data_IF_161760784397
#
_entry.id   IF_161760784397
#
_cell.length_a   1.000
_cell.length_b   1.000
_cell.length_c   1.000
_cell.angle_alpha   90.00
_cell.angle_beta   90.00
_cell.angle_gamma   90.00
#
_symmetry.space_group_name_H-M   'P 1'
#
loop_
_entity.id
_entity.type
_entity.pdbx_description
1 polymer ?
#
# COMPACT_ATOMS: atom_id res chain seq x y z
N UNK A 1 -41.28 32.76 -71.75
CA UNK A 1 -41.75 31.81 -70.33
C UNK A 1 -40.65 30.35 -71.32
N UNK A 2 -41.63 29.68 -72.28
CA UNK A 2 -41.18 28.32 -72.74
C UNK A 2 -39.42 28.14 -73.21
N UNK A 3 -38.95 28.91 -73.26
CA UNK A 3 -37.16 29.22 -74.03
C UNK A 3 -36.35 29.18 -72.80
N UNK A 4 -36.77 29.76 -71.36
CA UNK A 4 -36.35 29.75 -70.48
C UNK A 4 -36.19 28.54 -69.52
N UNK A 5 -37.70 27.75 -69.53
CA UNK A 5 -37.58 26.90 -68.97
C UNK A 5 -37.21 25.44 -69.16
N UNK A 6 -36.68 25.76 -71.02
CA UNK A 6 -36.51 24.56 -71.73
C UNK A 6 -34.99 24.22 -71.25
N UNK A 7 -34.16 25.65 -70.93
CA UNK A 7 -32.68 25.87 -70.67
C UNK A 7 -32.83 25.54 -69.42
N UNK A 8 -33.30 25.74 -68.63
CA UNK A 8 -33.31 25.41 -67.25
C UNK A 8 -33.16 23.79 -66.88
N UNK A 9 -34.50 23.33 -67.48
CA UNK A 9 -34.66 22.09 -67.42
C UNK A 9 -32.87 21.38 -68.26
N UNK A 10 -32.89 21.75 -69.04
CA UNK A 10 -31.18 20.79 -69.66
C UNK A 10 -30.15 21.15 -69.20
N UNK A 11 -30.64 22.26 -68.37
CA UNK A 11 -29.09 22.66 -67.26
C UNK A 11 -28.80 21.31 -65.97
N UNK A 12 -30.13 21.35 -65.84
CA UNK A 12 -30.72 20.18 -64.57
C UNK A 12 -29.94 19.23 -64.70
N UNK A 13 -30.67 18.47 -66.15
CA UNK A 13 -30.38 17.24 -66.86
C UNK A 13 -29.05 16.61 -66.75
N UNK A 14 -28.14 17.72 -67.24
CA UNK A 14 -26.60 18.07 -67.72
C UNK A 14 -26.45 18.18 -65.89
N UNK A 15 -26.73 18.43 -65.11
CA UNK A 15 -26.30 18.61 -64.16
C UNK A 15 -26.13 17.11 -63.18
N UNK A 16 -27.48 16.63 -63.19
CA UNK A 16 -27.56 15.23 -63.06
C UNK A 16 -26.63 13.59 -63.18
N UNK A 17 -26.74 14.18 -64.75
CA UNK A 17 -25.41 13.23 -65.64
C UNK A 17 -24.31 13.45 -64.92
N UNK A 18 -23.54 15.06 -64.80
CA UNK A 18 -22.43 14.94 -64.23
C UNK A 18 -22.14 14.40 -62.83
N UNK A 19 -23.15 14.77 -62.04
CA UNK A 19 -23.22 14.14 -60.40
C UNK A 19 -23.18 12.92 -60.58
N UNK A 20 -23.76 12.49 -61.44
CA UNK A 20 -23.79 10.42 -61.62
C UNK A 20 -22.30 10.25 -62.23
N UNK A 21 -21.59 10.96 -62.93
CA UNK A 21 -20.61 10.27 -63.33
C UNK A 21 -19.42 10.57 -62.29
N UNK A 22 -19.58 11.79 -61.58
CA UNK A 22 -18.68 12.02 -60.42
C UNK A 22 -18.92 10.95 -59.02
N UNK A 23 -19.59 10.16 -59.14
CA UNK A 23 -20.42 9.56 -57.87
C UNK A 23 -19.52 7.91 -57.89
N UNK A 24 -19.65 7.63 -59.79
CA UNK A 24 -18.68 6.00 -59.76
C UNK A 24 -17.36 5.88 -59.10
N UNK A 25 -16.53 6.65 -59.19
CA UNK A 25 -15.25 6.16 -59.04
C UNK A 25 -15.56 6.28 -57.49
N UNK A 26 -15.99 7.00 -56.89
CA UNK A 26 -15.87 7.07 -55.38
C UNK A 26 -16.40 5.83 -54.76
N UNK A 27 -17.72 5.41 -55.25
CA UNK A 27 -18.32 3.97 -55.07
C UNK A 27 -17.17 2.95 -54.89
N UNK A 28 -16.88 2.98 -56.20
CA UNK A 28 -15.97 2.06 -56.42
C UNK A 28 -14.80 2.16 -55.91
N UNK A 29 -14.29 3.33 -55.23
CA UNK A 29 -12.70 3.11 -53.79
C UNK A 29 -13.77 2.17 -53.02
N UNK A 30 -14.69 3.16 -52.60
CA UNK A 30 -15.42 2.72 -51.27
C UNK A 30 -15.42 1.08 -51.32
N UNK A 31 -16.07 0.09 -52.43
CA UNK A 31 -16.02 -0.68 -52.30
C UNK A 31 -14.71 -1.36 -52.71
N UNK A 32 -13.84 -1.42 -53.15
CA UNK A 32 -12.64 -1.76 -53.28
C UNK A 32 -12.11 -1.58 -52.09
N UNK A 33 -12.35 -0.84 -51.10
CA UNK A 33 -11.66 -0.78 -49.89
C UNK A 33 -12.59 -1.62 -48.45
N UNK A 34 -13.44 -1.89 -48.87
CA UNK A 34 -14.42 -2.88 -48.37
C UNK A 34 -14.03 -3.89 -48.22
N UNK A 35 -13.64 -4.61 -49.61
CA UNK A 35 -13.01 -5.79 -49.76
C UNK A 35 -11.61 -6.44 -49.58
N UNK A 36 -10.95 -5.20 -49.45
CA UNK A 36 -9.96 -5.50 -48.92
C UNK A 36 -10.51 -6.08 -47.60
N UNK A 37 -11.05 -4.70 -46.72
CA UNK A 37 -11.32 -5.74 -45.11
C UNK A 37 -11.78 -6.96 -45.16
N UNK A 38 -13.11 -7.40 -45.92
CA UNK A 38 -13.21 -8.48 -45.80
C UNK A 38 -12.12 -9.51 -46.21
N UNK A 39 -11.30 -9.79 -47.15
CA UNK A 39 -10.37 -10.68 -47.63
C UNK A 39 -9.45 -10.32 -46.37
N UNK A 40 -9.29 -9.43 -45.60
CA UNK A 40 -8.05 -9.68 -44.46
C UNK A 40 -9.42 -10.09 -43.16
N UNK A 41 -9.94 -10.20 -43.24
CA UNK A 41 -11.01 -10.51 -41.84
C UNK A 41 -10.98 -12.12 -42.56
N UNK A 42 -11.39 -12.75 -43.68
CA UNK A 42 -10.99 -13.69 -44.04
C UNK A 42 -10.02 -15.16 -43.93
N UNK A 43 -8.71 -14.39 -44.13
CA UNK A 43 -7.59 -14.72 -43.97
C UNK A 43 -6.92 -15.18 -42.30
N UNK A 44 -7.78 -13.92 -41.66
CA UNK A 44 -7.62 -14.44 -40.17
C UNK A 44 -8.24 -15.52 -39.55
N UNK A 45 -9.13 -15.91 -39.95
CA UNK A 45 -10.67 -17.07 -39.77
C UNK A 45 -9.68 -18.29 -40.33
N UNK A 46 -9.54 -18.37 -41.53
CA UNK A 46 -8.60 -19.22 -42.21
C UNK A 46 -7.21 -19.47 -41.20
N UNK A 47 -6.93 -18.27 -40.64
CA UNK A 47 -5.47 -18.83 -39.93
C UNK A 47 -5.85 -19.63 -38.56
N UNK A 48 -6.23 -18.78 -38.10
CA UNK A 48 -7.09 -19.83 -36.90
C UNK A 48 -7.90 -20.87 -36.87
N UNK A 49 -8.17 -21.64 -37.71
CA UNK A 49 -9.26 -22.47 -38.17
C UNK A 49 -8.23 -23.70 -38.21
N UNK A 50 -6.76 -23.13 -38.91
CA UNK A 50 -5.63 -24.24 -39.36
C UNK A 50 -4.62 -24.15 -37.94
N UNK A 51 -4.77 -23.61 -37.20
CA UNK A 51 -3.83 -23.07 -35.88
C UNK A 51 -4.43 -24.75 -35.28
N UNK A 52 -6.06 -24.29 -35.21
CA UNK A 52 -6.83 -24.91 -34.16
C UNK A 52 -6.87 -26.62 -34.91
N UNK A 53 -6.89 -26.57 -35.79
CA UNK A 53 -6.83 -28.35 -36.46
C UNK A 53 -4.96 -28.53 -36.32
N UNK A 54 -4.63 -27.82 -36.27
CA UNK A 54 -2.88 -28.59 -35.41
C UNK A 54 -2.82 -28.89 -34.47
N UNK A 55 -3.26 -28.15 -33.57
CA UNK A 55 -3.58 -27.86 -32.11
C UNK A 55 -4.24 -29.68 -31.82
N UNK A 56 -5.63 -29.53 -32.27
CA UNK A 56 -6.18 -30.98 -32.46
C UNK A 56 -5.32 -32.39 -32.67
N UNK A 57 -4.57 -32.12 -33.98
CA UNK A 57 -3.75 -33.15 -34.19
C UNK A 57 -2.24 -33.18 -33.60
N UNK A 58 -1.83 -32.40 -32.48
CA UNK A 58 -0.95 -32.63 -31.88
C UNK A 58 -1.20 -33.43 -30.49
N UNK A 59 -3.00 -32.89 -30.12
CA UNK A 59 -3.22 -33.76 -28.82
C UNK A 59 -3.57 -34.77 -29.15
N UNK A 60 -3.42 -34.83 -30.61
CA UNK A 60 -4.51 -36.33 -31.16
C UNK A 60 -3.06 -37.63 -31.13
N UNK A 61 -2.04 -37.30 -31.39
CA UNK A 61 -0.68 -37.63 -31.69
C UNK A 61 -0.15 -38.74 -30.14
N UNK A 62 -0.87 -38.96 -29.56
CA UNK A 62 -0.44 -39.85 -28.31
C UNK A 62 -1.69 -41.08 -28.30
N UNK A 63 -2.19 -41.24 -29.00
CA UNK A 63 -3.46 -41.91 -28.46
C UNK A 63 -4.09 -43.23 -30.49
N UNK A 64 -3.30 -44.00 -30.38
CA UNK A 64 -3.85 -45.23 -31.57
C UNK A 64 -4.50 -45.92 -31.05
N UNK A 65 -6.27 -45.79 -30.96
CA UNK A 65 -7.33 -46.79 -30.33
C UNK A 65 -7.96 -46.59 -31.35
N UNK A 66 -8.95 -47.78 -32.10
CA UNK A 66 -9.72 -47.48 -32.47
C UNK A 66 -10.92 -46.26 -32.63
N UNK A 67 -11.54 -46.09 -33.70
CA UNK A 67 -12.99 -45.16 -33.62
C UNK A 67 -13.79 -45.09 -32.15
N UNK A 68 -14.59 -46.67 -32.02
CA UNK A 68 -15.25 -46.96 -31.34
C UNK A 68 -14.93 -46.67 -29.45
N UNK A 69 -13.43 -46.82 -29.48
CA UNK A 69 -12.49 -46.84 -28.16
C UNK A 69 -12.75 -45.05 -27.73
N UNK A 70 -12.65 -44.62 -28.74
CA UNK A 70 -12.30 -42.74 -28.67
C UNK A 70 -13.73 -42.47 -28.06
N UNK A 71 -14.86 -42.75 -28.68
CA UNK A 71 -16.36 -42.22 -28.46
C UNK A 71 -16.31 -42.32 -27.01
N UNK A 72 -16.03 -43.73 -26.58
CA UNK A 72 -16.45 -44.37 -25.05
C UNK A 72 -15.72 -43.64 -23.81
N UNK A 73 -14.29 -43.31 -24.41
CA UNK A 73 -13.71 -42.38 -23.77
C UNK A 73 -13.94 -40.62 -23.91
N UNK A 74 -14.23 -40.03 -24.41
CA UNK A 74 -15.14 -38.93 -24.46
C UNK A 74 -16.22 -38.92 -23.69
N UNK A 75 -17.05 -39.40 -23.42
CA UNK A 75 -18.38 -39.67 -22.87
C UNK A 75 -17.77 -39.87 -21.38
N UNK A 76 -17.08 -40.99 -20.95
CA UNK A 76 -16.44 -41.32 -19.84
C UNK A 76 -15.53 -40.25 -18.94
N UNK A 77 -15.11 -39.46 -19.98
CA UNK A 77 -13.90 -38.53 -19.53
C UNK A 77 -14.43 -37.54 -18.18
N UNK A 78 -13.45 -37.70 -17.21
CA UNK A 78 -14.35 -36.69 -15.77
C UNK A 78 -13.97 -35.01 -16.54
N UNK A 79 -13.28 -34.48 -17.51
CA UNK A 79 -13.65 -33.22 -18.00
C UNK A 79 -14.88 -32.92 -18.96
N UNK A 80 -15.29 -34.05 -19.90
CA UNK A 80 -16.28 -33.68 -20.83
C UNK A 80 -17.50 -34.06 -20.04
N UNK A 81 -17.65 -34.19 -18.59
CA UNK A 81 -18.69 -34.45 -17.81
C UNK A 81 -18.84 -33.07 -17.25
N UNK A 82 -17.60 -32.41 -16.65
CA UNK A 82 -17.64 -30.97 -16.13
C UNK A 82 -18.28 -30.67 -17.05
N UNK A 83 -17.64 -30.39 -18.24
CA UNK A 83 -18.26 -29.51 -19.03
C UNK A 83 -19.54 -29.51 -19.61
N UNK A 84 -20.24 -30.95 -19.50
CA UNK A 84 -21.68 -30.89 -20.14
C UNK A 84 -22.46 -30.57 -18.31
N UNK A 85 -21.58 -31.09 -17.34
CA UNK A 85 -22.36 -30.06 -16.07
C UNK A 85 -22.21 -28.30 -16.52
N UNK A 86 -21.20 -28.03 -16.68
CA UNK A 86 -21.25 -26.64 -16.67
C UNK A 86 -22.19 -25.77 -17.79
N UNK A 87 -21.98 -26.30 -18.62
CA UNK A 87 -22.79 -25.98 -20.27
C UNK A 87 -24.62 -26.23 -19.63
N UNK A 88 -24.82 -27.21 -18.99
CA UNK A 88 -26.15 -27.88 -18.67
C UNK A 88 -26.57 -26.25 -17.06
N UNK A 89 -25.69 -25.99 -16.26
CA UNK A 89 -25.74 -25.17 -15.46
C UNK A 89 -25.61 -23.59 -15.96
N UNK A 90 -24.93 -23.72 -17.05
CA UNK A 90 -25.26 -22.01 -18.19
C UNK A 90 -26.78 -22.12 -18.47
N UNK A 91 -27.19 -23.12 -19.12
CA UNK A 91 -28.45 -23.24 -20.27
C UNK A 91 -29.36 -22.53 -18.75
N UNK A 92 -29.77 -23.79 -17.65
CA UNK A 92 -30.75 -23.46 -16.29
C UNK A 92 -30.77 -22.13 -15.81
N UNK A 93 -29.10 -21.31 -15.39
CA UNK A 93 -29.09 -20.04 -15.20
C UNK A 93 -29.11 -18.64 -15.98
N UNK A 94 -28.73 -19.19 -17.13
CA UNK A 94 -29.14 -18.10 -18.31
C UNK A 94 -30.39 -17.39 -18.66
N UNK A 95 -31.58 -18.31 -18.68
CA UNK A 95 -33.26 -17.95 -18.15
C UNK A 95 -33.51 -16.72 -16.96
N UNK A 96 -32.16 -16.83 -15.91
CA UNK A 96 -32.38 -16.22 -14.59
C UNK A 96 -32.12 -15.31 -14.85
N UNK A 97 -30.94 -14.84 -15.63
CA UNK A 97 -30.32 -13.61 -15.60
C UNK A 97 -30.85 -12.81 -16.38
N UNK A 98 -32.01 -12.19 -15.47
CA UNK A 98 -32.92 -10.68 -16.01
C UNK A 98 -31.75 -9.76 -16.49
N UNK A 99 -31.18 -9.92 -17.91
CA UNK A 99 -30.40 -8.58 -18.69
C UNK A 99 -31.32 -7.72 -19.26
N UNK A 100 -31.90 -6.95 -17.95
CA UNK A 100 -32.46 -5.44 -18.34
C UNK A 100 -31.06 -4.42 -18.69
N UNK A 101 -30.79 -4.27 -19.65
CA UNK A 101 -30.29 -2.70 -19.83
C UNK A 101 -31.37 -1.85 -19.80
N UNK A 102 -31.48 -1.33 -18.80
CA UNK A 102 -32.52 0.13 -18.24
C UNK A 102 -31.30 1.02 -18.23
N UNK A 103 -31.14 2.28 -19.22
CA UNK A 103 -30.65 3.42 -19.56
C UNK A 103 -31.43 4.53 -18.68
N UNK A 104 -30.74 5.20 -17.29
CA UNK A 104 -31.30 6.37 -16.65
C UNK A 104 -30.13 6.26 -15.77
N UNK A 105 -28.93 7.19 -15.80
CA UNK A 105 -28.32 8.16 -14.81
C UNK A 105 -28.17 7.09 -13.83
N UNK A 106 -26.82 6.80 -13.44
CA UNK A 106 -26.21 6.66 -11.63
C UNK A 106 -25.55 5.07 -12.00
N UNK A 107 -25.09 4.81 -12.57
CA UNK A 107 -24.87 3.36 -12.80
C UNK A 107 -23.43 2.64 -12.02
N UNK A 108 -23.80 2.31 -10.75
CA UNK A 108 -23.66 1.82 -9.78
C UNK A 108 -23.98 0.01 -9.44
N UNK A 109 -24.96 -0.30 -10.35
CA UNK A 109 -25.05 -1.91 -10.12
C UNK A 109 -24.77 -2.77 -10.99
N UNK A 110 -23.72 -2.74 -11.95
CA UNK A 110 -23.27 -3.91 -12.62
C UNK A 110 -22.51 -5.29 -11.81
N UNK A 111 -22.85 -6.06 -12.43
CA UNK A 111 -21.77 -7.23 -11.80
C UNK A 111 -19.91 -7.00 -12.15
N UNK A 112 -19.86 -6.34 -12.84
CA UNK A 112 -18.27 -5.64 -13.08
C UNK A 112 -18.03 -4.63 -12.41
N UNK A 113 -19.17 -3.74 -11.78
CA UNK A 113 -18.79 -3.20 -10.86
C UNK A 113 -18.41 -3.33 -9.64
N UNK A 114 -19.13 -4.76 -9.16
CA UNK A 114 -19.23 -5.25 -8.03
C UNK A 114 -18.13 -6.18 -7.70
N UNK A 115 -17.30 -7.12 -8.90
CA UNK A 115 -16.19 -7.80 -8.93
C UNK A 115 -15.15 -7.16 -9.08
N UNK A 116 -15.14 -5.69 -9.71
CA UNK A 116 -13.85 -5.01 -9.83
C UNK A 116 -14.16 -3.92 -8.53
N UNK A 117 -15.13 -3.71 -7.79
CA UNK A 117 -15.00 -2.91 -7.02
C UNK A 117 -14.69 -1.58 -6.86
N UNK A 118 -15.46 0.04 -6.45
CA UNK A 118 -14.91 1.04 -5.73
C UNK A 118 -13.80 0.90 -4.98
N UNK A 119 -12.07 1.35 -5.13
CA UNK A 119 -12.19 0.89 -4.27
C UNK A 119 -12.65 1.96 -3.22
N UNK A 120 -12.94 2.02 -1.99
CA UNK A 120 -13.87 2.28 -0.60
C UNK A 120 -12.11 3.16 -0.27
N UNK A 121 -11.69 4.05 -0.96
CA UNK A 121 -11.36 5.62 -0.02
C UNK A 121 -12.89 6.00 0.09
N UNK A 122 -13.47 5.85 0.97
CA UNK A 122 -14.93 6.83 1.40
C UNK A 122 -14.02 7.94 1.94
N UNK A 123 -14.48 8.83 0.83
CA UNK A 123 -14.49 10.61 1.24
C UNK A 123 -15.94 10.48 1.73
N UNK A 124 -16.64 10.89 2.94
CA UNK A 124 -17.41 11.38 2.95
C UNK A 124 -17.51 12.75 3.03
N UNK A 125 -17.82 13.47 2.09
CA UNK A 125 -17.68 14.95 2.30
C UNK A 125 -19.48 15.21 2.61
N UNK A 126 -19.38 15.31 3.51
CA UNK A 126 -21.09 15.50 4.32
C UNK A 126 -21.04 17.27 3.39
N UNK A 127 -22.03 17.32 2.85
CA UNK A 127 -22.39 18.80 2.35
C UNK A 127 -23.68 19.43 2.70
N UNK A 128 -23.21 20.06 3.96
CA UNK A 128 -24.01 20.85 4.74
C UNK A 128 -24.82 22.08 3.54
N UNK A 129 -25.89 21.50 3.66
CA UNK A 129 -26.96 22.44 2.74
C UNK A 129 -26.96 23.39 4.04
N UNK A 130 -26.32 24.35 3.97
CA UNK A 130 -27.38 25.71 5.28
C UNK A 130 -26.35 26.61 4.75
N UNK A 131 -27.20 27.97 5.21
CA UNK A 131 -26.70 29.47 4.48
C UNK A 131 -24.95 29.93 5.46
N UNK A 132 -24.15 30.67 4.31
CA UNK A 132 -22.68 31.16 4.65
C UNK A 132 -23.59 31.90 5.54
N UNK A 133 -22.44 32.10 6.52
CA UNK A 133 -21.92 32.65 7.20
C UNK A 133 -20.35 32.91 7.42
N UNK A 134 -19.51 33.83 7.04
CA UNK A 134 -17.89 33.85 6.81
C UNK A 134 -17.73 34.16 8.02
N UNK A 135 -16.73 33.72 8.77
CA UNK A 135 -15.74 34.22 9.62
C UNK A 135 -14.48 33.38 9.58
N UNK A 136 -13.59 33.76 8.91
CA UNK A 136 -12.43 33.41 8.65
C UNK A 136 -11.27 33.59 10.51
N UNK A 137 -11.68 32.98 10.86
CA UNK A 137 -10.07 33.36 12.23
C UNK A 137 -9.14 32.40 12.16
N UNK A 138 -8.03 33.27 11.73
CA UNK A 138 -6.83 32.56 11.38
C UNK A 138 -5.86 32.29 13.09
N UNK A 139 -5.95 31.19 13.08
CA UNK A 139 -4.95 31.10 14.52
C UNK A 139 -4.08 31.99 15.47
N UNK A 140 -3.68 32.62 14.93
CA UNK A 140 -2.44 33.79 15.14
C UNK A 140 -2.84 35.19 15.92
N UNK A 141 -3.49 34.85 17.28
CA UNK A 141 -3.27 36.23 18.05
C UNK A 141 -4.14 35.44 19.34
N UNK A 142 -2.91 35.80 20.14
CA UNK A 142 -3.69 35.55 21.52
C UNK A 142 -4.57 36.47 22.10
N UNK A 143 -6.24 36.77 22.49
CA UNK A 143 -6.88 37.31 22.89
C UNK A 143 -7.38 36.60 24.03
N UNK A 144 -7.03 36.79 25.15
CA UNK A 144 -8.19 36.83 26.62
C UNK A 144 -9.08 37.10 26.63
N UNK A 145 -10.20 36.20 26.80
CA UNK A 145 -11.52 35.91 26.87
C UNK A 145 -12.07 36.80 28.63
N UNK A 146 -11.74 38.02 29.07
CA UNK A 146 -12.20 38.21 30.48
C UNK A 146 -13.81 37.92 30.30
N UNK A 147 -13.61 36.70 31.14
CA UNK A 147 -15.92 36.54 31.49
C UNK A 147 -15.86 37.25 32.23
N UNK A 148 -16.80 38.38 31.84
CA UNK A 148 -17.19 39.30 32.87
C UNK A 148 -18.16 38.84 33.85
N UNK A 149 -18.19 38.82 35.36
CA UNK A 149 -18.63 38.57 36.82
C UNK A 149 -19.90 39.45 36.25
N UNK A 150 -20.68 39.08 36.46
CA UNK A 150 -22.37 39.70 37.04
C UNK A 150 -21.90 40.02 38.85
N UNK A 151 -21.94 41.14 39.09
CA UNK A 151 -21.93 40.96 40.56
C UNK A 151 -23.16 40.77 41.92
N UNK A 152 -23.28 39.34 42.35
CA UNK A 152 -23.91 39.55 43.36
C UNK A 152 -24.00 37.80 43.95
N UNK A 153 -23.39 37.49 44.33
CA UNK A 153 -23.11 35.84 45.41
C UNK A 153 -21.86 35.83 46.11
N UNK A 154 -22.29 36.20 48.00
CA UNK A 154 -21.24 36.33 48.34
C UNK A 154 -19.79 34.89 48.40
N UNK A 155 -18.84 35.47 49.55
CA UNK A 155 -17.83 34.60 49.62
C UNK A 155 -18.51 33.81 50.40
N UNK A 156 -18.56 31.90 50.37
CA UNK A 156 -18.44 31.31 51.59
C UNK A 156 -17.07 30.14 51.30
N UNK A 157 -16.32 31.11 51.85
CA UNK A 157 -15.25 29.53 52.22
C UNK A 157 -15.75 28.50 53.24
N UNK A 158 -15.65 27.24 52.94
CA UNK A 158 -16.02 26.39 53.70
C UNK A 158 -14.65 24.94 53.63
N UNK A 159 -13.64 25.08 54.91
CA UNK A 159 -12.86 24.18 55.05
C UNK A 159 -13.90 22.73 55.39
N UNK A 160 -12.92 21.79 55.35
CA UNK A 160 -13.41 20.14 54.83
C UNK A 160 -13.52 19.40 56.42
N UNK A 161 -14.30 19.16 56.54
CA UNK A 161 -14.65 18.28 57.80
C UNK A 161 -16.02 17.71 57.44
N UNK A 162 -16.30 16.53 56.85
CA UNK A 162 -17.21 15.62 57.27
C UNK A 162 -17.64 14.45 56.42
N UNK A 163 -16.61 12.93 56.04
CA UNK A 163 -17.39 12.07 55.73
C UNK A 163 -18.29 11.60 56.72
N UNK A 164 -19.55 11.28 56.27
CA UNK A 164 -20.45 10.57 57.11
C UNK A 164 -21.56 10.67 56.90
N UNK A 165 -22.12 9.69 56.39
CA UNK A 165 -23.26 8.26 56.08
C UNK A 165 -24.42 9.47 55.32
N UNK A 166 -25.34 8.88 54.78
CA UNK A 166 -26.24 8.77 54.15
C UNK A 166 -26.63 7.69 53.03
N UNK A 167 -26.22 5.96 53.26
CA UNK A 167 -27.52 5.59 52.46
C UNK A 167 -28.89 5.03 52.91
N UNK A 168 -29.38 5.95 52.43
CA UNK A 168 -31.04 5.40 52.18
C UNK A 168 -31.67 5.49 50.87
N UNK A 169 -31.51 4.30 50.44
CA UNK A 169 -32.57 3.70 49.10
C UNK A 169 -32.72 4.85 47.69
N UNK A 170 -31.73 4.15 46.93
CA UNK A 170 -32.36 4.75 45.45
C UNK A 170 -30.55 4.88 44.51
N UNK A 171 -30.46 3.71 43.37
CA UNK A 171 -29.83 3.59 42.80
C UNK A 171 -29.06 4.67 41.72
N UNK A 172 -28.43 5.47 42.46
CA UNK A 172 -27.66 6.42 41.82
C UNK A 172 -26.56 6.09 42.29
N UNK A 173 -25.73 6.02 41.51
CA UNK A 173 -24.06 5.29 40.90
C UNK A 173 -23.66 7.01 40.49
N UNK A 174 -23.84 7.86 40.53
CA UNK A 174 -23.10 9.05 39.85
C UNK A 174 -21.90 8.91 39.47
N UNK A 175 -21.39 8.59 38.97
CA UNK A 175 -20.09 8.37 38.67
C UNK A 175 -19.41 9.95 38.89
N UNK A 176 -18.81 10.23 40.24
CA UNK A 176 -18.17 11.45 40.37
C UNK A 176 -17.76 12.51 38.54
N UNK A 177 -18.24 13.63 38.93
CA UNK A 177 -17.80 14.27 37.54
C UNK A 177 -16.67 14.48 37.86
N UNK A 178 -15.55 13.90 36.90
CA UNK A 178 -14.36 14.75 37.11
C UNK A 178 -13.98 15.83 36.36
N UNK A 179 -14.15 17.29 36.78
CA UNK A 179 -14.30 18.50 36.33
C UNK A 179 -12.32 17.91 35.67
N UNK A 180 -12.53 17.98 34.60
CA UNK A 180 -11.65 18.92 33.29
C UNK A 180 -10.26 19.45 33.98
N UNK A 181 -9.61 18.74 34.48
CA UNK A 181 -8.40 20.51 34.83
C UNK A 181 -8.78 20.43 35.96
N UNK A 182 -9.32 19.68 37.33
CA UNK A 182 -9.06 19.73 38.72
C UNK A 182 -7.82 18.67 39.15
N UNK A 183 -6.65 19.47 39.00
CA UNK A 183 -5.43 18.75 39.88
C UNK A 183 -5.85 18.11 41.21
N UNK A 184 -6.00 17.25 41.97
CA UNK A 184 -6.11 16.67 43.02
C UNK A 184 -4.93 16.93 43.19
N UNK A 185 -4.47 17.41 44.31
CA UNK A 185 -3.04 18.05 44.35
C UNK A 185 -2.47 16.82 45.96
N UNK A 186 -3.21 15.93 45.64
CA UNK A 186 -2.59 14.21 46.25
C UNK A 186 -1.38 14.12 45.73
N UNK A 187 0.09 14.51 46.37
CA UNK A 187 1.21 13.65 45.73
C UNK A 187 1.06 11.95 46.32
N UNK A 188 0.62 11.03 45.31
CA UNK A 188 0.80 9.66 45.17
C UNK A 188 2.20 9.45 45.79
N UNK A 189 2.35 8.40 46.81
CA UNK A 189 3.76 7.95 47.01
C UNK A 189 4.20 6.62 46.73
N UNK A 190 3.16 5.63 46.12
CA UNK A 190 3.33 4.99 45.95
C UNK A 190 2.58 4.37 44.23
N UNK A 191 2.83 3.36 43.94
CA UNK A 191 2.21 2.95 42.26
C UNK A 191 1.25 2.08 42.51
N UNK A 192 0.19 3.02 42.17
CA UNK A 192 -1.31 2.05 41.77
C UNK A 192 -1.89 1.67 40.74
N UNK A 193 -2.43 0.62 40.93
CA UNK A 193 -2.81 -0.30 39.95
C UNK A 193 -4.25 0.35 39.24
N UNK A 194 -4.53 0.76 37.85
CA UNK A 194 -5.54 1.03 37.22
C UNK A 194 -5.78 0.25 36.53
N UNK A 195 -7.64 0.19 36.45
CA UNK A 195 -8.25 -1.16 35.82
C UNK A 195 -9.16 -0.14 34.22
N UNK A 196 -8.81 -0.43 33.18
CA UNK A 196 -8.80 0.13 32.13
C UNK A 196 -10.13 0.18 32.19
N UNK A 197 -11.17 1.13 32.17
CA UNK A 197 -12.94 1.13 31.67
C UNK A 197 -12.66 1.21 30.01
N UNK A 198 -14.35 1.00 29.93
CA UNK A 198 -14.95 1.59 28.66
C UNK A 198 -14.61 2.84 28.50
N UNK A 199 -13.79 2.90 26.95
CA UNK A 199 -13.78 4.42 26.41
C UNK A 199 -12.29 5.15 27.20
N UNK A 200 -11.81 4.08 27.71
CA UNK A 200 -10.51 5.26 28.17
C UNK A 200 -9.19 4.92 27.53
N UNK A 201 -8.80 6.16 27.05
CA UNK A 201 -7.32 6.19 26.50
C UNK A 201 -6.36 6.29 27.24
N UNK A 202 -4.93 5.71 26.96
CA UNK A 202 -3.85 5.57 27.51
C UNK A 202 -3.43 7.39 27.51
N UNK A 203 -3.82 8.39 27.23
CA UNK A 203 -3.84 9.83 26.85
C UNK A 203 -4.43 10.80 28.24
N UNK A 204 -6.05 9.82 27.84
CA UNK A 204 -6.94 10.59 28.88
C UNK A 204 -6.35 9.57 30.45
N UNK A 205 -5.88 8.66 30.91
CA UNK A 205 -5.63 8.10 31.36
C UNK A 205 -4.01 8.72 32.02
N UNK A 206 -3.57 9.02 31.56
CA UNK A 206 -2.48 9.79 31.92
C UNK A 206 -2.60 11.13 32.51
N UNK A 207 -3.48 12.41 31.57
CA UNK A 207 -3.87 13.21 32.30
C UNK A 207 -4.67 13.42 33.43
N UNK A 208 -5.61 12.26 33.55
CA UNK A 208 -6.50 12.26 35.01
C UNK A 208 -5.66 12.57 35.51
N UNK A 209 -4.26 11.35 35.60
CA UNK A 209 -3.31 11.00 36.95
C UNK A 209 -2.17 12.42 36.45
N UNK A 210 -2.46 13.41 36.57
CA UNK A 210 -1.24 14.68 36.11
C UNK A 210 0.22 13.91 35.43
N UNK A 211 0.08 12.61 34.86
CA UNK A 211 1.14 12.31 34.33
C UNK A 211 1.17 12.14 32.81
N UNK A 212 3.13 12.05 32.19
CA UNK A 212 3.62 12.16 30.60
C UNK A 212 2.83 11.11 30.48
N UNK A 213 2.20 10.90 28.79
CA UNK A 213 1.76 9.90 27.83
C UNK A 213 2.86 9.00 28.03
N UNK A 214 4.18 9.05 28.24
CA UNK A 214 5.16 8.59 27.69
C UNK A 214 5.83 7.59 29.02
N UNK A 215 5.15 8.00 30.59
CA UNK A 215 5.30 7.23 31.66
C UNK A 215 4.20 6.22 32.12
N UNK A 216 3.29 6.44 31.42
CA UNK A 216 2.31 5.47 31.41
C UNK A 216 2.54 4.48 30.14
N UNK A 217 2.80 4.55 29.55
CA UNK A 217 4.01 3.75 28.14
C UNK A 217 4.72 2.79 28.97
N UNK A 218 6.02 3.59 29.39
CA UNK A 218 7.56 2.69 29.49
C UNK A 218 6.89 1.90 30.69
N UNK A 219 5.84 2.32 32.03
CA UNK A 219 5.84 1.55 33.22
C UNK A 219 5.39 0.43 32.51
N UNK A 220 4.14 0.22 31.55
CA UNK A 220 3.49 -0.95 31.29
C UNK A 220 3.95 -1.21 30.31
N UNK A 221 5.17 -1.36 29.80
CA UNK A 221 6.08 -1.76 28.66
C UNK A 221 5.05 -1.88 27.55
N UNK A 222 4.60 -0.77 27.21
CA UNK A 222 3.62 -0.84 26.04
C UNK A 222 3.75 0.68 25.20
N UNK A 223 3.78 1.08 23.76
CA UNK A 223 4.35 1.75 22.75
C UNK A 223 2.98 2.28 22.29
N UNK A 224 3.78 3.63 21.57
CA UNK A 224 2.22 4.49 21.32
C UNK A 224 1.16 3.36 20.38
N UNK A 225 1.77 2.28 19.41
CA UNK A 225 0.72 1.70 18.57
C UNK A 225 0.22 0.51 19.11
N UNK A 226 0.83 0.24 21.12
CA UNK A 226 -0.45 -0.79 21.88
C UNK A 226 -1.65 -0.56 22.12
N UNK A 227 -2.46 -1.19 21.97
CA UNK A 227 -3.59 -1.50 22.06
C UNK A 227 -4.11 -1.41 23.63
N UNK A 228 -4.97 -0.62 24.13
CA UNK A 228 -5.38 -1.04 25.68
C UNK A 228 -6.96 -1.44 25.65
N UNK A 229 -6.92 -2.76 26.57
CA UNK A 229 -8.56 -3.20 26.28
C UNK A 229 -9.24 -3.13 27.51
N UNK A 230 -10.65 -3.12 28.13
CA UNK A 230 -11.38 -2.62 29.30
C UNK A 230 -11.29 -3.80 30.20
N UNK A 231 -11.15 -3.74 31.15
CA UNK A 231 -10.49 -5.06 32.41
C UNK A 231 -9.20 -5.15 32.37
N UNK A 232 -8.19 -4.35 31.65
CA UNK A 232 -6.53 -4.42 31.47
C UNK A 232 -6.06 -4.00 32.93
N UNK A 233 -5.25 -4.55 33.69
CA UNK A 233 -4.54 -3.65 34.81
C UNK A 233 -3.57 -2.79 34.00
N UNK A 234 -3.62 -2.18 34.57
CA UNK A 234 -2.02 -0.69 34.14
C UNK A 234 -1.57 0.12 35.53
N UNK A 235 -0.20 -0.19 35.91
CA UNK A 235 0.46 0.34 37.00
C UNK A 235 0.75 1.87 36.08
N UNK A 236 0.60 2.45 37.46
CA UNK A 236 0.55 4.03 37.49
C UNK A 236 1.33 4.75 38.36
N UNK A 237 2.22 5.43 37.72
CA UNK A 237 3.25 5.93 38.92
C UNK A 237 2.49 7.05 39.60
N UNK A 238 3.26 7.11 40.77
CA UNK A 238 3.18 8.62 41.92
C UNK A 238 3.74 9.72 41.00
N UNK A 239 4.53 9.89 40.33
CA UNK A 239 4.76 11.24 39.66
C UNK A 239 5.03 10.49 38.48
N UNK A 240 5.58 11.93 37.58
CA UNK A 240 6.35 11.63 36.25
C UNK A 240 7.50 11.19 36.54
N UNK A 241 7.68 10.33 35.22
CA UNK A 241 8.89 9.49 35.36
C UNK A 241 9.51 8.00 34.68
N UNK A 242 9.80 7.49 35.45
CA UNK A 242 10.10 5.94 35.18
C UNK A 242 10.84 5.05 36.46
N UNK A 243 10.44 4.05 36.43
CA UNK A 243 10.71 3.10 36.85
C UNK A 243 11.80 2.22 37.23
N UNK A 244 12.60 1.76 37.89
CA UNK A 244 13.76 0.76 37.26
C UNK A 244 14.03 0.05 38.76
N UNK A 245 14.52 -1.35 37.93
CA UNK A 245 14.80 -2.39 39.06
C UNK A 245 15.81 -2.37 39.38
N UNK A 246 16.69 -2.80 40.37
CA UNK A 246 18.19 -2.48 40.53
C UNK A 246 18.80 -3.35 40.38
N UNK A 247 19.85 -3.49 39.47
CA UNK A 247 20.44 -4.72 39.14
C UNK A 247 22.18 -4.53 39.80
N UNK A 248 22.39 -6.27 39.46
CA UNK A 248 23.73 -5.99 40.12
C UNK A 248 25.02 -5.45 39.21
N UNK A 249 25.80 -4.22 40.12
CA UNK A 249 26.68 -3.12 39.83
C UNK A 249 25.76 -2.17 39.30
N UNK A 250 24.66 -1.73 39.91
CA UNK A 250 23.51 -0.33 39.40
C UNK A 250 24.53 0.35 40.48
N UNK A 251 24.35 1.99 40.10
CA UNK A 251 24.19 2.65 41.66
C UNK A 251 23.66 4.15 41.35
N UNK A 252 23.15 4.78 42.55
CA UNK A 252 21.93 5.81 42.00
C UNK A 252 22.70 6.42 41.15
N UNK A 253 23.90 7.13 41.30
CA UNK A 253 24.04 7.94 40.67
C UNK A 253 24.46 7.14 38.65
N UNK A 254 24.66 6.10 38.61
CA UNK A 254 24.41 6.38 37.38
C UNK A 254 23.44 5.63 36.90
N UNK A 255 22.35 5.39 37.28
CA UNK A 255 20.78 4.74 37.30
C UNK A 255 20.08 6.61 37.18
N UNK A 256 20.62 7.37 38.30
CA UNK A 256 20.07 8.74 37.52
C UNK A 256 20.15 9.25 36.39
N UNK A 257 21.73 8.78 36.22
CA UNK A 257 22.13 9.57 34.57
C UNK A 257 21.55 8.87 33.65
N UNK A 258 21.57 7.82 33.53
CA UNK A 258 21.13 6.86 32.40
C UNK A 258 19.81 7.45 32.14
N UNK A 259 18.87 7.93 32.79
CA UNK A 259 17.52 8.00 32.93
C UNK A 259 17.45 10.00 32.95
N UNK A 260 18.48 10.26 33.23
CA UNK A 260 18.89 12.05 33.20
C UNK A 260 17.94 12.18 34.16
N UNK A 261 17.85 11.83 35.37
CA UNK A 261 16.99 12.58 36.49
C UNK A 261 18.08 12.73 37.33
N UNK A 262 17.70 13.32 38.83
CA UNK A 262 18.27 14.01 39.85
C UNK A 262 18.38 12.91 40.59
N UNK A 263 19.94 12.84 41.28
CA UNK A 263 20.14 11.58 42.07
C UNK A 263 19.36 12.54 43.57
N UNK A 264 19.54 13.39 43.84
CA UNK A 264 19.03 13.97 45.40
C UNK A 264 17.38 13.80 45.26
N UNK A 265 16.74 14.09 44.60
CA UNK A 265 15.46 13.52 44.24
C UNK A 265 14.87 12.69 44.34
N UNK A 266 15.91 11.61 43.66
CA UNK A 266 15.77 10.01 43.72
C UNK A 266 15.70 9.28 45.35
N UNK A 267 16.77 10.10 46.23
CA UNK A 267 16.75 9.64 47.12
C UNK A 267 15.84 10.16 48.27
N UNK A 268 15.17 11.18 48.45
CA UNK A 268 14.36 12.13 48.70
C UNK A 268 12.51 11.42 48.47
N UNK A 269 12.60 10.97 47.19
CA UNK A 269 11.48 10.33 46.52
C UNK A 269 11.26 9.09 47.36
N UNK A 270 12.30 8.39 46.99
CA UNK A 270 12.09 6.86 47.41
C UNK A 270 12.58 6.59 48.88
N UNK A 271 12.59 7.68 49.83
CA UNK A 271 12.93 7.36 51.15
C UNK A 271 14.49 6.54 51.48
N UNK A 272 15.45 6.95 50.74
CA UNK A 272 16.76 5.93 50.83
C UNK A 272 17.30 6.64 52.14
N UNK A 273 18.26 6.50 52.64
CA UNK A 273 19.13 6.16 54.20
C UNK A 273 19.89 7.22 53.30
N UNK A 274 20.55 6.95 52.56
CA UNK A 274 21.89 7.25 51.66
C UNK A 274 21.89 6.79 50.10
N UNK A 275 23.06 7.58 49.25
CA UNK A 275 22.63 7.00 47.78
C UNK A 275 23.12 5.77 47.37
N UNK A 276 23.84 4.76 48.86
CA UNK A 276 24.69 3.85 48.49
C UNK A 276 23.55 2.73 49.21
N UNK A 277 22.35 3.05 49.39
CA UNK A 277 21.11 1.96 50.20
C UNK A 277 20.81 0.98 49.47
N UNK A 278 20.81 1.28 48.26
CA UNK A 278 20.02 0.05 46.70
C UNK A 278 20.01 -1.50 47.17
N UNK A 279 19.27 -1.71 47.37
CA UNK A 279 19.29 -3.50 47.22
C UNK A 279 19.09 -3.90 45.57
N UNK A 280 19.56 -5.04 45.49
CA UNK A 280 19.59 -6.09 44.01
C UNK A 280 18.10 -6.31 43.87
N UNK A 281 17.55 -6.09 43.14
CA UNK A 281 15.92 -5.99 42.91
C UNK A 281 14.76 -5.43 43.40
N UNK A 282 15.31 -4.24 44.49
CA UNK A 282 14.79 -3.35 44.32
C UNK A 282 13.78 -2.21 43.37
N UNK A 283 12.80 -1.90 43.43
CA UNK A 283 11.87 -1.14 42.54
C UNK A 283 12.13 0.46 43.27
N UNK A 284 13.45 1.09 42.68
CA UNK A 284 13.10 2.42 42.96
C UNK A 284 12.30 3.41 41.38
N UNK A 285 11.55 4.71 41.74
CA UNK A 285 11.24 5.63 41.16
C UNK A 285 12.25 7.06 40.79
N UNK A 286 12.32 6.82 39.34
CA UNK A 286 12.92 7.96 39.29
C UNK A 286 11.98 9.40 38.65
N UNK A 287 12.05 10.66 39.70
CA UNK A 287 11.12 11.39 39.50
C UNK A 287 11.68 12.29 38.38
N UNK A 288 10.92 12.74 36.84
CA UNK A 288 11.72 13.56 35.67
C UNK A 288 12.49 12.53 34.50
N UNK A 289 12.72 11.09 35.42
CA UNK A 289 13.41 10.35 34.45
C UNK A 289 12.77 10.41 33.11
N UNK A 290 13.54 10.20 31.82
CA UNK A 290 13.68 10.20 30.51
C UNK A 290 14.08 8.32 30.13
N UNK A 291 13.26 7.64 29.55
CA UNK A 291 13.97 6.39 29.00
C UNK A 291 14.67 7.07 27.79
N UNK A 292 16.21 6.87 28.24
CA UNK A 292 17.16 6.58 27.06
C UNK A 292 16.99 6.35 25.88
N UNK A 293 16.72 7.43 24.72
CA UNK A 293 16.60 6.98 23.60
C UNK A 293 17.37 5.97 23.11
N UNK A 294 17.19 5.02 22.44
CA UNK A 294 18.70 4.04 21.73
C UNK A 294 19.88 4.90 21.09
N UNK A 295 20.59 5.02 21.66
CA UNK A 295 21.85 6.30 21.01
C UNK A 295 22.09 4.98 19.64
N UNK A 296 20.81 4.68 18.25
CA UNK A 296 21.61 3.82 17.65
C UNK A 296 22.78 5.17 17.09
N UNK A 297 24.09 4.25 18.25
CA UNK A 297 25.04 4.21 17.56
C UNK A 297 25.55 3.31 16.47
N UNK A 298 25.21 4.65 15.07
CA UNK A 298 25.97 4.28 13.74
C UNK A 298 26.76 2.99 14.00
N UNK A 299 26.87 1.72 13.29
CA UNK A 299 27.79 0.82 13.79
C UNK A 299 29.20 1.58 13.56
N UNK A 300 30.16 1.53 13.84
CA UNK A 300 31.63 2.22 13.71
C UNK A 300 31.45 2.43 12.63
N UNK A 301 31.89 3.25 11.19
CA UNK A 301 32.17 3.23 9.85
C UNK A 301 33.24 2.66 10.18
N UNK A 302 33.75 1.56 9.84
CA UNK A 302 34.31 0.42 9.52
C UNK A 302 34.09 0.42 8.35
N UNK A 303 35.63 1.26 7.57
CA UNK A 303 35.33 1.58 6.31
C UNK A 303 35.58 0.01 5.76
N UNK A 304 34.43 -0.53 5.64
CA UNK A 304 34.22 -2.17 5.06
C UNK A 304 34.24 -1.12 3.48
N UNK A 305 35.43 -0.86 3.43
CA UNK A 305 35.93 -1.39 1.60
C UNK A 305 36.43 -2.66 0.85
N UNK A 306 35.86 -3.23 1.49
CA UNK A 306 35.96 -4.78 1.73
C UNK A 306 34.68 -5.71 1.89
N UNK A 307 33.41 -4.89 2.32
CA UNK A 307 32.63 -5.66 2.83
C UNK A 307 31.26 -5.38 2.35
N UNK A 308 30.93 -4.36 2.10
CA UNK A 308 30.40 -3.76 0.74
C UNK A 308 30.31 -4.71 -0.16
N UNK A 309 29.59 -6.00 -0.10
CA UNK A 309 29.75 -7.25 -1.43
C UNK A 309 29.85 -6.18 -2.75
N UNK A 310 30.67 -6.89 -3.08
CA UNK A 310 31.27 -6.23 -4.18
C UNK A 310 30.16 -6.36 -5.13
N UNK A 311 29.48 -5.57 -6.12
CA UNK A 311 28.36 -6.13 -6.71
C UNK A 311 28.94 -7.46 -7.73
N UNK A 312 28.47 -8.61 -7.27
CA UNK A 312 28.64 -9.95 -8.08
C UNK A 312 29.40 -9.21 -9.53
N UNK A 313 30.41 -10.27 -9.82
CA UNK A 313 31.23 -9.83 -10.81
C UNK A 313 30.10 -9.19 -12.38
N UNK A 314 30.58 -8.32 -12.92
CA UNK A 314 29.65 -7.52 -13.79
C UNK A 314 29.71 -8.36 -15.12
N UNK A 315 29.71 -9.10 -16.16
CA UNK A 315 29.67 -9.76 -16.92
C UNK A 315 30.06 -8.93 -18.28
N UNK A 316 31.37 -8.64 -18.68
CA UNK A 316 32.16 -7.77 -19.94
C UNK A 316 30.87 -8.69 -21.07
N UNK A 317 29.85 -7.79 -21.94
CA UNK A 317 29.84 -8.45 -22.78
C UNK A 317 30.00 -7.31 -24.26
N UNK A 318 30.58 -7.96 -24.97
CA UNK A 318 31.47 -7.23 -26.36
C UNK A 318 29.83 -6.65 -26.94
N UNK A 319 30.16 -4.81 -27.33
CA UNK A 319 28.93 -3.94 -27.34
C UNK A 319 29.04 -4.43 -29.12
N UNK A 320 27.98 -4.62 -29.35
CA UNK A 320 27.25 -5.42 -31.00
C UNK A 320 26.08 -6.06 -31.00
N UNK A 321 25.59 -6.89 -29.20
CA UNK A 321 24.29 -7.30 -29.42
C UNK A 321 23.33 -6.67 -28.79
N UNK A 322 21.96 -7.45 -29.16
CA UNK A 322 20.84 -6.76 -28.74
C UNK A 322 20.98 -7.23 -26.97
N UNK A 323 19.74 -6.44 -26.40
CA UNK A 323 19.92 -6.65 -25.04
C UNK A 323 20.00 -8.07 -23.93
N UNK A 324 20.93 -8.12 -23.29
CA UNK A 324 21.32 -9.26 -22.79
C UNK A 324 20.15 -9.38 -21.66
N UNK A 325 20.48 -11.10 -21.19
CA UNK A 325 19.94 -11.66 -20.31
C UNK A 325 19.26 -11.04 -19.11
N UNK A 326 18.59 -10.59 -18.45
CA UNK A 326 18.71 -9.35 -16.95
C UNK A 326 19.35 -10.06 -15.47
N UNK A 327 19.65 -11.13 -15.60
CA UNK A 327 20.16 -12.04 -14.71
C UNK A 327 21.09 -13.40 -15.17
N UNK A 328 21.32 -13.90 -14.26
CA UNK A 328 22.59 -15.10 -14.64
C UNK A 328 21.26 -16.56 -14.67
N UNK A 329 20.41 -16.27 -14.36
CA UNK A 329 19.17 -17.19 -13.99
C UNK A 329 18.66 -17.48 -15.25
N UNK A 330 18.16 -18.92 -15.76
CA UNK A 330 17.16 -19.02 -17.02
C UNK A 330 15.77 -19.06 -16.85
N UNK A 331 15.42 -19.42 -15.38
CA UNK A 331 14.11 -20.02 -15.04
C UNK A 331 12.92 -18.34 -15.21
N UNK A 332 12.12 -18.66 -16.48
CA UNK A 332 10.86 -17.69 -15.94
C UNK A 332 10.24 -18.81 -15.57
N UNK A 333 9.62 -17.76 -14.81
CA UNK A 333 8.07 -18.31 -13.64
C UNK A 333 7.12 -17.93 -13.98
N UNK A 334 7.21 -16.33 -14.91
CA UNK A 334 5.58 -16.02 -15.58
C UNK A 334 6.04 -15.03 -16.81
N UNK A 335 5.44 -15.46 -17.59
CA UNK A 335 5.28 -15.02 -19.44
C UNK A 335 5.15 -13.61 -18.88
N UNK A 336 5.08 -12.74 -20.17
CA UNK A 336 4.58 -11.50 -20.14
C UNK A 336 2.95 -11.60 -20.91
N UNK A 337 1.91 -11.25 -20.65
CA UNK A 337 1.00 -11.41 -21.29
C UNK A 337 0.09 -9.67 -20.78
N UNK A 338 -1.60 -10.37 -20.78
CA UNK A 338 -2.34 -9.13 -20.65
C UNK A 338 -2.93 -8.40 -19.02
N UNK A 339 -2.23 -9.69 -18.13
CA UNK A 339 -2.27 -9.21 -16.53
C UNK A 339 -1.13 -9.28 -15.85
N UNK A 340 0.03 -9.27 -17.00
CA UNK A 340 1.71 -9.23 -16.53
C UNK A 340 2.28 -8.26 -17.72
N UNK A 341 2.90 -7.65 -16.97
CA UNK A 341 3.67 -6.38 -18.20
C UNK A 341 4.88 -6.82 -18.53
N UNK A 342 5.89 -7.90 -17.60
CA UNK A 342 6.83 -8.03 -18.04
C UNK A 342 7.65 -9.43 -17.95
N UNK A 343 8.32 -10.06 -17.54
CA UNK A 343 8.79 -11.61 -17.59
C UNK A 343 9.20 -11.52 -15.84
N UNK A 344 8.66 -12.70 -15.38
CA UNK A 344 9.57 -12.89 -14.22
C UNK A 344 10.68 -13.91 -13.92
N UNK A 345 11.66 -13.97 -13.92
CA UNK A 345 12.93 -14.68 -13.52
C UNK A 345 13.10 -15.14 -12.41
N UNK A 346 12.53 -16.20 -11.62
CA UNK A 346 13.19 -16.83 -10.64
C UNK A 346 14.33 -17.27 -9.98
N UNK A 347 15.03 -17.15 -9.21
CA UNK A 347 16.46 -17.47 -8.54
C UNK A 347 15.93 -16.88 -6.93
N UNK A 348 17.41 -17.55 -6.56
CA UNK A 348 18.12 -17.26 -5.09
C UNK A 348 18.01 -15.15 -4.99
N UNK A 349 17.52 -15.15 -3.72
CA UNK A 349 17.88 -13.56 -2.87
C UNK A 349 19.24 -13.48 -2.98
N UNK A 350 19.70 -12.37 -3.69
CA UNK A 350 20.83 -11.38 -4.02
C UNK A 350 21.49 -11.82 -5.25
N UNK A 351 21.33 -12.92 -5.62
CA UNK A 351 21.13 -13.61 -7.64
C UNK A 351 20.96 -11.86 -7.88
N UNK A 352 22.35 -11.77 -9.11
CA UNK A 352 22.83 -10.05 -9.77
C UNK A 352 21.22 -10.08 -10.50
N UNK A 353 21.29 -8.81 -10.77
CA UNK A 353 20.37 -8.09 -11.89
C UNK A 353 21.31 -7.76 -12.73
N UNK A 354 21.46 -7.71 -14.08
CA UNK A 354 22.28 -6.93 -14.78
C UNK A 354 21.29 -6.03 -15.60
N UNK A 355 22.08 -4.71 -16.41
CA UNK A 355 21.46 -3.82 -17.26
C UNK A 355 21.31 -4.62 -18.56
N UNK A 356 20.26 -5.05 -19.08
CA UNK A 356 20.32 -5.59 -20.10
C UNK A 356 21.09 -4.57 -21.64
N UNK A 357 20.96 -3.20 -20.98
CA UNK A 357 21.46 -2.76 -22.05
C UNK A 357 22.37 -1.39 -21.40
N UNK A 358 23.50 -1.15 -21.42
CA UNK A 358 23.97 0.30 -21.47
C UNK A 358 22.82 1.34 -21.58
N UNK A 359 22.88 2.74 -20.62
CA UNK A 359 21.76 3.55 -20.38
C UNK A 359 22.20 4.24 -19.11
N UNK A 360 21.21 5.46 -18.28
CA UNK A 360 21.35 6.04 -17.00
C UNK A 360 20.19 6.05 -16.58
N UNK A 361 20.30 5.48 -15.18
CA UNK A 361 19.64 5.16 -13.71
C UNK A 361 18.41 6.53 -13.95
N UNK A 362 17.30 6.34 -14.37
CA UNK A 362 16.43 7.33 -14.25
C UNK A 362 15.30 7.23 -12.97
N UNK A 363 15.63 6.34 -12.14
CA UNK A 363 15.15 5.82 -10.65
C UNK A 363 15.69 4.23 -10.65
N UNK A 364 16.09 4.59 -9.20
CA UNK A 364 16.29 3.87 -8.32
C UNK A 364 15.98 3.56 -6.44
N UNK A 365 15.43 3.47 -6.47
CA UNK A 365 13.96 3.69 -5.01
C UNK A 365 13.41 2.08 -4.51
N UNK A 366 13.52 2.27 -3.04
CA UNK A 366 12.96 0.95 -2.20
C UNK A 366 11.56 2.02 -1.70
N UNK A 367 10.89 0.82 -1.07
CA UNK A 367 9.39 1.19 -0.58
C UNK A 367 8.39 0.45 -1.61
N UNK A 368 7.01 1.46 -1.05
CA UNK A 368 5.76 0.69 -1.67
C UNK A 368 5.25 1.90 -2.80
N UNK A 369 5.09 1.41 -3.90
CA UNK A 369 5.69 2.21 -5.23
C UNK A 369 4.56 1.39 -6.60
N UNK A 370 3.39 0.79 -6.12
CA UNK A 370 2.30 0.13 -6.81
C UNK A 370 3.13 -1.25 -6.77
N UNK A 371 3.11 -1.91 -5.68
CA UNK A 371 3.74 -3.16 -5.36
C UNK A 371 5.09 -3.47 -6.30
N UNK A 372 5.95 -2.91 -7.13
CA UNK A 372 7.38 -3.11 -7.87
C UNK A 372 8.08 -3.48 -6.72
N UNK A 373 8.46 -2.45 -5.40
CA UNK A 373 9.41 -2.63 -4.15
C UNK A 373 10.76 -1.95 -4.23
N UNK A 374 12.00 -2.43 -4.30
CA UNK A 374 12.90 -2.17 -4.73
C UNK A 374 12.62 -2.49 -6.70
N UNK A 375 13.29 -1.21 -7.02
CA UNK A 375 13.49 -1.04 -8.32
C UNK A 375 14.62 -0.38 -9.05
N UNK A 376 14.64 -0.58 -10.23
CA UNK A 376 15.59 -0.10 -11.06
C UNK A 376 15.57 0.09 -12.33
N UNK A 377 15.06 2.02 -12.62
CA UNK A 377 14.88 2.02 -14.27
C UNK A 377 15.70 2.70 -14.68
N UNK A 378 16.48 1.49 -16.25
CA UNK A 378 17.18 2.58 -16.79
C UNK A 378 16.60 3.05 -18.21
N UNK A 379 17.39 4.01 -18.48
CA UNK A 379 16.99 4.79 -19.90
C UNK A 379 17.78 4.07 -20.93
N UNK A 380 17.71 4.18 -22.09
CA UNK A 380 19.12 3.72 -22.96
C UNK A 380 18.84 4.70 -24.24
N UNK A 381 17.45 5.74 -24.21
CA UNK A 381 18.04 6.63 -25.12
C UNK A 381 16.10 5.87 -26.07
N UNK A 382 16.60 6.90 -27.38
CA UNK A 382 15.45 6.65 -28.15
C UNK A 382 13.89 5.98 -27.48
N UNK A 383 13.17 6.75 -26.61
CA UNK A 383 12.24 6.38 -25.61
C UNK A 383 12.20 4.85 -25.12
N UNK A 384 13.56 4.33 -25.20
CA UNK A 384 13.33 3.00 -24.68
C UNK A 384 13.77 2.79 -22.93
N UNK A 385 13.06 2.33 -22.20
CA UNK A 385 13.43 1.82 -20.78
C UNK A 385 13.53 0.14 -20.39
N UNK A 386 14.69 0.11 -19.60
CA UNK A 386 14.55 -1.15 -18.91
C UNK A 386 13.94 -1.18 -17.25
N UNK A 387 13.10 -2.01 -17.00
CA UNK A 387 12.41 -1.68 -15.66
C UNK A 387 13.22 -3.09 -15.08
N UNK A 388 13.77 -3.09 -13.13
CA UNK A 388 14.58 -4.64 -12.92
C UNK A 388 13.66 -4.23 -11.74
N UNK A 389 12.57 -4.81 -11.16
CA UNK A 389 11.83 -5.09 -9.81
C UNK A 389 11.82 -6.18 -8.90
N UNK A 390 11.20 -5.85 -7.81
CA UNK A 390 11.03 -6.60 -6.73
C UNK A 390 13.00 -7.28 -6.22
N UNK A 391 13.93 -6.24 -5.99
CA UNK A 391 15.26 -6.41 -5.80
C UNK A 391 15.18 -6.25 -4.58
N UNK A 392 15.93 -7.09 -3.56
CA UNK A 392 16.84 -7.12 -2.12
C UNK A 392 17.64 -5.70 -2.03
N UNK A 393 18.51 -5.44 -2.91
CA UNK A 393 18.83 -3.81 -2.76
C UNK A 393 18.83 -3.61 -4.26
N UNK A 394 19.21 -1.99 -4.46
CA UNK A 394 19.93 -1.81 -5.57
C UNK A 394 21.27 -1.41 -4.97
N UNK A 395 22.16 -0.97 -6.11
CA UNK A 395 23.37 -0.82 -6.09
C UNK A 395 23.89 0.35 -6.94
N UNK A 396 23.07 1.10 -7.41
CA UNK A 396 23.29 2.24 -8.28
C UNK A 396 22.44 3.34 -8.04
N UNK A 397 23.05 4.67 -8.31
CA UNK A 397 21.85 5.74 -7.86
C UNK A 397 21.49 6.45 -9.08
N UNK A 398 20.06 7.32 -9.20
CA UNK A 398 19.59 8.13 -10.07
C UNK A 398 20.41 9.38 -10.57
N UNK A 399 20.86 9.14 -11.91
CA UNK A 399 21.62 9.60 -12.70
C UNK A 399 22.91 9.45 -12.92
N UNK A 400 23.66 7.85 -12.87
CA UNK A 400 24.44 7.00 -12.94
C UNK A 400 24.36 6.78 -14.03
N UNK A 401 25.74 6.44 -15.15
CA UNK A 401 25.22 5.58 -16.70
C UNK A 401 25.91 4.27 -16.17
N UNK A 402 25.40 3.54 -16.88
CA UNK A 402 25.84 1.76 -16.26
C UNK A 402 25.93 1.07 -17.76
N UNK A 403 26.78 0.36 -17.63
CA UNK A 403 27.21 -0.69 -19.21
C UNK A 403 26.36 -1.67 -19.09
N UNK A 404 26.24 -2.32 -20.17
CA UNK A 404 25.34 -3.47 -20.39
C UNK A 404 26.47 -4.54 -19.04
N UNK A 405 25.43 -5.82 -19.16
CA UNK A 405 25.99 -6.22 -18.22
C UNK A 405 26.71 -5.90 -16.82
N UNK A 406 26.53 -4.75 -16.50
CA UNK A 406 26.98 -4.17 -15.36
C UNK A 406 25.82 -4.83 -13.89
N UNK A 407 26.13 -5.45 -13.13
CA UNK A 407 25.50 -5.36 -11.85
C UNK A 407 24.78 -3.99 -10.88
N UNK A 408 23.22 -4.16 -11.28
CA UNK A 408 22.76 -2.89 -11.18
C UNK A 408 21.86 -2.93 -9.47
N UNK A 409 21.65 -4.26 -9.40
CA UNK A 409 20.79 -4.90 -8.68
C UNK A 409 20.65 -6.15 -7.70
N UNK A 410 20.24 -6.53 -6.52
CA UNK A 410 20.09 -8.15 -6.18
C UNK A 410 18.64 -8.54 -5.76
N UNK A 411 18.46 -9.72 -6.91
CA UNK A 411 16.79 -10.23 -7.36
C UNK A 411 16.85 -10.84 -5.11
N UNK A 412 15.38 -10.11 -5.28
CA UNK A 412 14.39 -10.38 -3.88
C UNK A 412 13.57 -10.68 -3.72
N UNK A 413 12.16 -10.44 -2.85
CA UNK A 413 10.64 -10.15 -3.02
C UNK A 413 10.51 -9.23 -2.26
N UNK A 414 11.19 -8.01 -2.36
CA UNK A 414 10.57 -6.74 -1.70
C UNK A 414 8.90 -6.51 -2.64
N UNK A 415 8.13 -5.63 -2.11
CA UNK A 415 7.18 -4.88 -2.70
C UNK A 415 6.36 -5.95 -2.35
N UNK A 416 5.07 -6.25 -3.14
CA UNK A 416 4.14 -7.19 -3.91
C UNK A 416 4.63 -8.34 -4.80
N UNK A 417 5.45 -9.15 -3.68
CA UNK A 417 5.82 -10.61 -4.58
C UNK A 417 5.71 -12.06 -3.39
N UNK A 418 5.61 -12.78 -4.40
CA UNK A 418 4.79 -13.98 -3.35
C UNK A 418 6.49 -14.87 -3.56
N UNK A 419 6.88 -14.50 -3.44
CA UNK A 419 8.88 -15.02 -3.75
C UNK A 419 9.98 -14.31 -4.22
N UNK A 420 11.06 -14.60 -4.18
CA UNK A 420 12.46 -14.44 -4.76
C UNK A 420 12.62 -14.10 -6.71
N UNK A 421 12.25 -13.20 -7.25
CA UNK A 421 12.16 -13.29 -8.48
C UNK A 421 12.98 -12.11 -9.22
N UNK A 422 13.27 -11.77 -10.07
CA UNK A 422 13.04 -10.44 -10.84
C UNK A 422 11.48 -10.25 -11.69
N UNK A 423 10.87 -9.26 -11.86
CA UNK A 423 10.38 -8.61 -12.84
C UNK A 423 10.56 -8.07 -13.16
N UNK A 424 11.19 -8.05 -14.60
CA UNK A 424 11.95 -7.65 -15.96
C UNK A 424 10.61 -7.02 -16.68
N UNK A 425 10.54 -5.90 -17.01
CA UNK A 425 10.10 -4.43 -18.19
C UNK A 425 10.85 -4.39 -19.53
N UNK A 426 10.20 -4.36 -20.30
CA UNK A 426 10.90 -3.11 -21.37
C UNK A 426 10.01 -2.33 -22.14
N UNK A 427 10.08 -1.31 -22.32
CA UNK A 427 9.16 -0.05 -22.54
C UNK A 427 9.82 0.41 -23.63
N UNK A 428 8.69 0.64 -24.46
CA UNK A 428 8.96 1.39 -25.83
C UNK A 428 8.44 2.57 -26.20
N UNK A 429 8.41 3.92 -26.14
CA UNK A 429 7.91 5.33 -25.75
C UNK A 429 6.49 5.05 -24.83
N UNK A 430 6.65 4.52 -23.94
CA UNK A 430 5.82 4.13 -23.00
C UNK A 430 5.13 2.78 -22.84
N UNK A 431 4.98 2.23 -24.27
CA UNK A 431 4.12 1.20 -24.10
C UNK A 431 5.23 0.15 -23.68
N UNK A 432 4.40 -0.82 -22.85
CA UNK A 432 5.00 -2.13 -22.49
C UNK A 432 5.05 -3.15 -23.44
N UNK A 433 6.46 -3.92 -23.83
CA UNK A 433 6.85 -4.71 -24.76
C UNK A 433 7.35 -6.44 -24.10
N UNK A 434 6.64 -7.13 -24.63
CA UNK A 434 7.12 -8.49 -24.40
C UNK A 434 8.71 -8.43 -24.19
N UNK A 435 9.43 -8.54 -23.33
CA UNK A 435 10.95 -8.63 -23.45
C UNK A 435 11.74 -9.45 -24.49
N UNK A 436 11.05 -10.57 -24.45
CA UNK A 436 11.55 -12.08 -25.42
C UNK A 436 12.25 -11.56 -26.39
N UNK A 437 10.97 -10.28 -26.45
CA UNK A 437 11.93 -9.85 -28.12
C UNK A 437 12.82 -9.01 -28.20
N UNK A 438 14.02 -8.60 -27.53
CA UNK A 438 14.47 -7.97 -27.05
C UNK A 438 16.13 -9.10 -26.30
N UNK A 439 15.71 -9.43 -25.47
CA UNK A 439 16.22 -10.67 -24.67
C UNK A 439 16.52 -11.72 -25.08
N UNK A 440 17.91 -11.93 -24.77
CA UNK A 440 18.22 -13.75 -25.34
C UNK A 440 19.30 -14.55 -24.54
#
# INVERSE_FOLDING_TARGET
>A
MRRILYTTLTKLVRGFTALGRASKPLLLTLLRAIGRILHAIAQKLVFVSLKFGRFLRRYWQGYSAPFKDKIWFIITSPWTLRLVILAGIFILLAPQTHLRARDTDQNLDSLLYQLVGPGDEYFVEEGIEGPLSVGVESWSTGSVRQEVLEPGGALETLEPTDFGGLALGGTAVTKPTIIPGAQLGVERKEIIVYIVQDGDTIGGIAEGFGLNLNTVLWENNLSFRSYIRPGQSLRILPTDGISHEVKRGDTLAKIAKTYSGDAARVVEFNKLADASDIEIGQKIVIPGGKKPVPVYRAPPARSRLADIAAPLPSIFVPAGQLYVWPTTVRRISQYFGWRHTGIDIGGPIGTPLLASRAGRVVSAKCGWNGGYGCHVILDHGDGVRTMYAHASRVYVDVGETVEQGQTIAGMGSTGRSTGSHIHFEVRVNGARMNPLKFVR
#
